data_IF_520935542470
#
_entry.id   IF_520935542470
#
_cell.length_a   1.000
_cell.length_b   1.000
_cell.length_c   1.000
_cell.angle_alpha   90.00
_cell.angle_beta   90.00
_cell.angle_gamma   90.00
#
_symmetry.space_group_name_H-M   'P 1'
#
loop_
_entity.id
_entity.type
_entity.pdbx_description
1 polymer ?
#
# COMPACT_ATOMS: atom_id res chain seq x y z
N UNK A 1 -45.04 44.62 -37.61
CA UNK A 1 -45.73 43.40 -37.10
C UNK A 1 -46.54 43.47 -35.46
N UNK A 2 -47.37 43.50 -35.58
CA UNK A 2 -47.89 43.65 -34.24
C UNK A 2 -48.37 42.59 -33.25
N UNK A 3 -47.24 42.55 -32.52
CA UNK A 3 -47.28 41.01 -31.48
C UNK A 3 -48.44 40.90 -30.89
N UNK A 4 -49.32 40.01 -31.39
CA UNK A 4 -51.09 39.97 -30.39
C UNK A 4 -50.51 39.15 -29.15
N UNK A 5 -51.51 40.14 -27.58
CA UNK A 5 -51.12 40.13 -26.15
C UNK A 5 -50.98 38.58 -26.40
N UNK A 6 -51.83 37.26 -26.34
CA UNK A 6 -52.46 36.20 -26.71
C UNK A 6 -50.67 35.18 -26.40
N UNK A 7 -50.31 35.92 -27.61
CA UNK A 7 -48.63 35.47 -28.33
C UNK A 7 -47.53 35.61 -27.25
N UNK A 8 -48.00 36.89 -26.73
CA UNK A 8 -47.05 37.09 -25.31
C UNK A 8 -46.78 36.05 -24.20
N UNK A 9 -48.58 35.92 -23.94
CA UNK A 9 -48.87 35.06 -22.31
C UNK A 9 -48.31 33.85 -22.65
N UNK A 10 -48.84 33.58 -23.97
CA UNK A 10 -48.45 31.87 -23.89
C UNK A 10 -46.55 31.57 -24.21
N UNK A 11 -45.56 32.58 -24.39
CA UNK A 11 -44.44 32.92 -24.42
C UNK A 11 -43.82 33.12 -23.14
N UNK A 12 -44.53 33.83 -22.29
CA UNK A 12 -44.18 34.21 -20.76
C UNK A 12 -44.35 32.50 -20.26
N UNK A 13 -45.38 31.73 -20.77
CA UNK A 13 -45.84 30.62 -20.08
C UNK A 13 -44.92 29.69 -20.47
N UNK A 14 -44.46 29.59 -21.47
CA UNK A 14 -43.59 28.65 -22.25
C UNK A 14 -41.97 28.82 -21.57
N UNK A 15 -41.78 30.08 -21.17
CA UNK A 15 -40.56 30.42 -20.22
C UNK A 15 -40.38 30.41 -18.59
N UNK A 16 -41.81 29.50 -18.44
CA UNK A 16 -41.66 29.31 -16.69
C UNK A 16 -41.51 28.02 -16.40
N UNK A 17 -42.20 26.91 -17.27
CA UNK A 17 -42.16 25.63 -17.77
C UNK A 17 -40.31 24.66 -17.90
N UNK A 18 -39.28 25.75 -17.96
CA UNK A 18 -37.91 25.23 -17.90
C UNK A 18 -37.52 25.68 -16.69
N UNK A 19 -37.78 26.00 -15.55
CA UNK A 19 -37.69 25.82 -14.51
C UNK A 19 -38.00 24.89 -13.65
N UNK A 20 -37.58 23.43 -14.34
CA UNK A 20 -37.47 22.26 -13.65
C UNK A 20 -36.27 22.27 -12.49
N UNK A 21 -36.06 22.35 -11.39
CA UNK A 21 -35.76 22.12 -10.23
C UNK A 21 -35.32 20.66 -10.73
N UNK A 22 -34.32 20.42 -10.97
CA UNK A 22 -33.77 18.92 -11.24
C UNK A 22 -33.65 18.67 -9.82
N UNK A 23 -34.54 18.23 -9.03
CA UNK A 23 -34.33 18.09 -7.47
C UNK A 23 -33.13 16.57 -8.14
N UNK A 24 -32.43 16.54 -7.43
CA UNK A 24 -31.08 15.51 -7.35
C UNK A 24 -31.64 14.57 -6.18
N UNK A 25 -32.31 13.55 -7.56
CA UNK A 25 -32.83 11.90 -6.37
C UNK A 25 -31.82 11.32 -6.77
N UNK A 26 -31.57 11.04 -4.93
CA UNK A 26 -30.74 9.74 -4.55
C UNK A 26 -30.43 8.67 -5.02
N UNK A 27 -29.78 8.30 -5.07
CA UNK A 27 -29.77 6.49 -6.18
C UNK A 27 -30.35 5.81 -5.44
N UNK A 28 -31.65 5.05 -6.34
CA UNK A 28 -32.41 4.39 -6.14
C UNK A 28 -31.99 2.98 -5.70
N UNK A 29 -30.45 2.67 -5.96
CA UNK A 29 -29.43 1.55 -6.18
C UNK A 29 -29.18 0.66 -4.65
N UNK A 30 -28.01 -0.23 -4.68
CA UNK A 30 -27.88 -0.25 -3.76
C UNK A 30 -26.07 0.50 -3.19
N UNK A 31 -25.98 1.65 -4.18
CA UNK A 31 -25.15 2.62 -3.84
C UNK A 31 -25.42 3.94 -2.92
N UNK A 32 -25.14 4.52 -1.85
CA UNK A 32 -24.96 5.53 -1.04
C UNK A 32 -24.34 6.54 -1.55
N UNK A 33 -24.73 7.90 -1.43
CA UNK A 33 -24.15 9.40 -1.54
C UNK A 33 -22.64 9.61 -0.17
N UNK A 34 -21.83 10.39 -0.39
CA UNK A 34 -21.05 10.57 1.05
C UNK A 34 -22.25 11.33 2.04
N UNK A 35 -22.92 12.15 1.80
CA UNK A 35 -23.56 12.67 2.69
C UNK A 35 -25.11 11.76 3.18
N UNK A 36 -25.48 10.51 2.34
CA UNK A 36 -26.16 9.71 3.07
C UNK A 36 -25.55 8.24 4.06
N UNK A 37 -24.36 7.99 3.47
CA UNK A 37 -22.99 7.47 4.51
C UNK A 37 -22.55 8.15 5.83
N UNK A 38 -22.56 9.51 5.61
CA UNK A 38 -21.88 10.58 6.54
C UNK A 38 -23.10 10.74 7.65
N UNK A 39 -24.81 10.42 7.16
CA UNK A 39 -25.93 10.54 8.32
C UNK A 39 -25.84 8.95 9.02
N UNK A 40 -25.22 8.38 8.74
CA UNK A 40 -25.05 6.53 9.63
C UNK A 40 -24.63 6.84 10.28
N UNK A 41 -25.23 5.93 11.64
CA UNK A 41 -24.75 6.04 12.79
C UNK A 41 -23.20 5.35 12.62
N UNK A 42 -22.32 5.65 13.15
CA UNK A 42 -20.45 5.57 13.31
C UNK A 42 -19.92 5.38 11.97
N UNK A 43 -20.73 5.75 11.37
CA UNK A 43 -20.23 5.86 9.31
C UNK A 43 -18.56 6.75 9.10
N UNK A 44 -18.60 7.54 10.28
CA UNK A 44 -17.89 8.09 10.31
C UNK A 44 -16.23 7.35 10.73
N UNK A 45 -16.39 6.54 11.45
CA UNK A 45 -15.13 5.58 12.23
C UNK A 45 -15.43 4.56 11.28
N UNK A 46 -16.43 3.68 10.74
CA UNK A 46 -15.89 2.65 10.03
C UNK A 46 -15.25 3.40 8.31
N UNK A 47 -15.61 4.57 7.79
CA UNK A 47 -14.35 4.96 6.36
C UNK A 47 -13.30 5.20 7.71
N UNK A 48 -12.76 5.73 8.80
CA UNK A 48 -11.11 6.12 9.41
C UNK A 48 -10.67 4.57 9.14
N UNK A 49 -11.82 3.48 9.55
CA UNK A 49 -10.73 2.08 9.88
C UNK A 49 -10.72 0.99 8.67
N UNK A 50 -11.45 1.78 7.53
CA UNK A 50 -11.43 0.98 6.33
C UNK A 50 -10.14 1.81 5.76
N UNK A 51 -9.29 2.72 6.39
CA UNK A 51 -8.46 3.14 5.50
C UNK A 51 -6.79 2.22 5.36
N UNK A 52 -6.95 1.86 6.85
CA UNK A 52 -5.97 0.88 6.86
C UNK A 52 -6.43 -0.64 7.01
N UNK A 53 -7.16 -0.89 7.00
CA UNK A 53 -7.66 -2.21 6.49
C UNK A 53 -8.09 -2.58 5.38
N UNK A 54 -8.20 -2.13 4.13
CA UNK A 54 -8.01 -1.79 2.85
C UNK A 54 -6.83 -2.32 2.00
N UNK A 55 -5.62 -2.52 3.06
CA UNK A 55 -4.60 -2.08 3.05
C UNK A 55 -4.28 -3.78 2.59
N UNK A 56 -4.83 -4.94 4.02
CA UNK A 56 -4.64 -6.11 3.96
C UNK A 56 -5.30 -6.99 3.13
N UNK A 57 -6.10 -6.55 2.06
CA UNK A 57 -6.36 -7.45 0.56
C UNK A 57 -7.77 -6.42 0.00
N UNK A 58 -7.89 -6.54 -1.32
CA UNK A 58 -9.04 -5.64 -1.93
C UNK A 58 -9.42 -6.48 -2.72
N UNK A 59 -10.72 -6.18 -2.49
CA UNK A 59 -11.98 -6.50 -4.00
C UNK A 59 -11.28 -6.24 -5.22
N UNK A 60 -10.86 -7.45 -6.59
CA UNK A 60 -10.56 -7.05 -7.68
C UNK A 60 -11.20 -6.25 -8.19
N UNK A 61 -9.90 -5.36 -9.26
CA UNK A 61 -10.46 -4.53 -9.71
C UNK A 61 -10.05 -4.68 -11.55
N UNK A 62 -9.53 -6.23 -11.62
CA UNK A 62 -8.98 -6.20 -12.68
C UNK A 62 -9.94 -7.75 -13.22
N UNK A 63 -10.83 -8.10 -12.83
CA UNK A 63 -11.45 -9.54 -12.56
C UNK A 63 -12.48 -9.40 -11.99
N UNK A 64 -13.54 -10.44 -12.29
CA UNK A 64 -15.07 -10.64 -12.19
C UNK A 64 -15.20 -11.51 -11.06
N UNK A 65 -14.19 -12.20 -10.55
CA UNK A 65 -14.96 -13.08 -10.16
C UNK A 65 -14.68 -13.32 -8.36
N UNK A 66 -13.47 -13.42 -7.76
CA UNK A 66 -13.45 -13.21 -6.61
C UNK A 66 -12.24 -12.78 -5.97
N UNK A 67 -12.45 -12.29 -4.22
CA UNK A 67 -11.21 -12.10 -3.90
C UNK A 67 -10.29 -12.61 -3.49
N UNK A 68 -9.12 -12.51 -3.29
CA UNK A 68 -7.82 -13.26 -3.40
C UNK A 68 -7.64 -14.50 -4.36
N UNK A 69 -7.59 -14.17 -5.74
CA UNK A 69 -7.71 -15.11 -6.52
C UNK A 69 -6.36 -14.97 -7.28
N UNK A 70 -5.61 -14.14 -7.01
CA UNK A 70 -4.39 -13.38 -7.84
C UNK A 70 -3.26 -13.18 -7.29
N UNK A 71 -2.16 -13.55 -7.69
CA UNK A 71 -0.97 -13.02 -6.98
C UNK A 71 -0.83 -11.53 -6.93
N UNK A 72 -1.24 -10.61 -7.10
CA UNK A 72 -1.69 -9.06 -7.23
C UNK A 72 -2.80 -8.36 -6.17
N UNK A 73 -3.44 -9.28 -5.72
CA UNK A 73 -4.62 -8.76 -4.80
C UNK A 73 -4.64 -8.69 -3.26
N UNK A 74 -3.83 -9.65 -2.78
CA UNK A 74 -3.45 -9.94 -1.69
C UNK A 74 -3.12 -8.32 -0.80
N UNK A 75 -3.17 -7.27 -1.42
CA UNK A 75 -2.91 -5.84 -0.08
C UNK A 75 -1.66 -5.54 -0.42
N UNK A 76 -1.42 -4.52 0.11
CA UNK A 76 -0.22 -3.72 0.01
C UNK A 76 0.96 -4.77 0.18
N UNK A 77 1.14 -5.70 1.05
CA UNK A 77 2.15 -6.95 0.76
C UNK A 77 2.42 -7.20 -0.88
N UNK A 78 1.56 -7.15 -1.79
CA UNK A 78 1.43 -7.50 -3.08
C UNK A 78 2.78 -6.32 -3.90
N UNK A 79 2.17 -5.29 -3.61
CA UNK A 79 2.56 -4.02 -4.00
C UNK A 79 4.11 -3.95 -3.83
N UNK A 80 4.67 -4.54 -2.60
CA UNK A 80 6.24 -4.65 -1.85
C UNK A 80 6.59 -5.25 -2.70
N UNK A 81 5.88 -6.51 -3.08
CA UNK A 81 7.22 -8.09 -3.66
C UNK A 81 7.07 -7.26 -4.89
N UNK A 82 6.81 -6.74 -5.38
CA UNK A 82 6.43 -6.38 -7.20
C UNK A 82 7.83 -5.28 -6.65
N UNK A 83 7.99 -4.36 -6.30
CA UNK A 83 8.77 -3.25 -6.25
C UNK A 83 10.35 -3.94 -5.94
N UNK A 84 10.57 -4.54 -4.76
CA UNK A 84 11.61 -5.14 -4.54
C UNK A 84 12.43 -6.55 -5.93
N UNK A 85 11.37 -6.49 -6.30
CA UNK A 85 11.31 -7.18 -7.61
C UNK A 85 12.04 -6.88 -9.10
N UNK A 86 11.82 -5.08 -8.87
CA UNK A 86 12.47 -4.97 -9.47
C UNK A 86 13.56 -4.25 -9.68
N UNK A 87 13.83 -4.58 -8.21
CA UNK A 87 15.16 -4.13 -7.51
C UNK A 87 16.33 -4.78 -7.42
N UNK A 88 17.43 -5.17 -6.46
CA UNK A 88 18.49 -6.08 -6.56
C UNK A 88 18.77 -7.11 -5.41
N UNK A 89 18.00 -7.01 -4.35
CA UNK A 89 17.57 -7.41 -3.44
C UNK A 89 16.83 -9.03 -3.33
N UNK A 90 16.11 -8.87 -4.37
CA UNK A 90 15.34 -10.09 -4.52
C UNK A 90 15.52 -11.03 -5.98
N UNK A 91 16.13 -12.19 -6.00
CA UNK A 91 16.90 -12.74 -6.97
C UNK A 91 15.71 -14.31 -7.64
N UNK A 92 15.48 -14.83 -8.63
CA UNK A 92 14.76 -15.25 -8.96
C UNK A 92 16.20 -16.92 -9.75
N UNK A 93 15.69 -17.88 -10.23
CA UNK A 93 16.36 -18.76 -10.43
C UNK A 93 16.30 -18.99 -11.55
N UNK A 94 17.57 -19.03 -12.69
CA UNK A 94 17.59 -18.38 -13.96
C UNK A 94 16.22 -19.98 -14.91
N UNK A 95 16.55 -21.26 -14.18
CA UNK A 95 15.83 -22.37 -14.37
C UNK A 95 14.29 -23.02 -14.37
N UNK A 96 13.58 -21.75 -13.52
CA UNK A 96 12.17 -22.17 -12.68
C UNK A 96 11.52 -22.01 -13.51
N UNK A 97 10.16 -22.88 -13.45
CA UNK A 97 9.05 -22.17 -14.70
C UNK A 97 8.80 -21.09 -14.38
N UNK A 98 7.89 -20.74 -15.45
CA UNK A 98 8.03 -19.13 -15.37
C UNK A 98 6.63 -18.37 -14.07
N UNK A 99 6.41 -18.07 -13.06
CA UNK A 99 5.71 -17.80 -11.89
C UNK A 99 5.26 -16.18 -12.49
N UNK A 100 4.12 -16.27 -11.71
CA UNK A 100 3.42 -14.57 -12.03
C UNK A 100 4.85 -13.06 -11.84
N UNK A 101 5.59 -13.56 -11.08
CA UNK A 101 6.00 -12.54 -10.46
C UNK A 101 7.19 -12.44 -11.88
N UNK A 102 7.59 -13.54 -11.61
CA UNK A 102 9.00 -14.25 -12.48
C UNK A 102 8.91 -13.22 -14.33
N UNK A 103 7.46 -13.76 -14.82
CA UNK A 103 7.43 -13.41 -16.17
C UNK A 103 7.37 -12.15 -16.34
N UNK A 104 5.97 -11.12 -15.35
CA UNK A 104 5.90 -9.76 -15.39
C UNK A 104 6.66 -8.80 -15.13
N UNK A 105 7.84 -9.12 -14.48
CA UNK A 105 8.83 -8.18 -13.67
C UNK A 105 10.26 -8.08 -14.40
N UNK A 106 10.43 -9.21 -14.81
CA UNK A 106 11.83 -9.85 -15.80
C UNK A 106 11.71 -9.01 -16.68
N UNK A 107 11.40 -8.26 -17.28
CA UNK A 107 11.15 -7.69 -18.32
C UNK A 107 10.89 -6.42 -19.05
N UNK A 108 11.80 -5.62 -19.16
CA UNK A 108 11.63 -4.06 -19.41
C UNK A 108 10.25 -3.56 -20.27
N UNK A 109 10.21 -4.85 -21.23
CA UNK A 109 9.13 -4.38 -22.19
C UNK A 109 7.96 -4.11 -21.94
N UNK A 110 7.41 -4.73 -20.37
CA UNK A 110 6.19 -4.84 -19.69
C UNK A 110 5.76 -4.08 -18.89
N UNK A 111 6.97 -2.55 -18.83
CA UNK A 111 6.67 -1.77 -17.89
C UNK A 111 5.81 -0.26 -19.06
N UNK A 112 5.04 -0.77 -19.55
CA UNK A 112 3.91 0.06 -20.76
C UNK A 112 2.53 0.35 -20.19
N UNK A 113 2.04 0.72 -20.31
CA UNK A 113 0.44 1.46 -19.94
C UNK A 113 -0.64 0.06 -20.61
N UNK A 114 -0.50 -0.30 -21.37
CA UNK A 114 -0.73 -1.54 -21.75
C UNK A 114 -0.95 -2.44 -20.48
N UNK A 115 0.10 -2.85 -19.94
CA UNK A 115 0.40 -4.03 -19.27
C UNK A 115 -0.47 -4.11 -17.92
N UNK A 116 -1.00 -4.96 -17.08
CA UNK A 116 -1.27 -5.17 -15.53
C UNK A 116 -0.31 -4.77 -14.59
N UNK A 117 0.90 -5.13 -14.70
CA UNK A 117 1.48 -4.67 -13.60
C UNK A 117 2.18 -3.09 -13.35
N UNK A 118 1.79 -2.08 -14.61
CA UNK A 118 1.80 -1.02 -14.51
C UNK A 118 0.09 -0.59 -13.92
N UNK A 119 -0.91 -1.07 -14.87
CA UNK A 119 -1.97 -0.41 -14.37
C UNK A 119 -2.75 -1.00 -12.62
N UNK A 120 -1.99 -2.40 -11.95
CA UNK A 120 -2.35 -2.72 -10.82
C UNK A 120 -2.31 -1.78 -9.98
N UNK A 121 -0.57 -1.04 -9.70
CA UNK A 121 -0.36 -0.22 -8.61
C UNK A 121 -1.45 1.08 -8.98
N UNK A 122 -1.62 1.63 -10.36
CA UNK A 122 -2.11 2.93 -10.41
C UNK A 122 -3.72 2.61 -9.39
N UNK A 123 -4.45 1.67 -9.84
CA UNK A 123 -5.50 1.49 -9.74
C UNK A 123 -6.09 1.45 -8.41
N UNK A 124 -5.17 0.29 -7.50
CA UNK A 124 -5.03 -0.20 -6.41
C UNK A 124 -4.59 1.29 -5.80
N UNK A 125 -3.53 2.00 -5.70
CA UNK A 125 -3.21 3.23 -4.65
C UNK A 125 -4.70 4.33 -4.94
N UNK A 126 -4.60 4.47 -5.79
CA UNK A 126 -5.96 5.47 -6.21
C UNK A 126 -7.06 5.01 -5.48
N UNK A 127 -7.58 4.18 -5.16
CA UNK A 127 -8.59 3.78 -4.62
C UNK A 127 -8.28 3.60 -3.22
N UNK A 128 -7.40 3.41 -2.38
CA UNK A 128 -7.14 3.73 -1.15
C UNK A 128 -6.57 5.41 -0.77
N UNK A 129 -6.40 6.24 -1.90
CA UNK A 129 -6.45 7.81 -2.03
C UNK A 129 -8.15 8.19 -2.12
N UNK A 130 -9.08 7.36 -2.27
CA UNK A 130 -10.18 7.64 -2.59
C UNK A 130 -11.04 7.33 -1.24
N UNK A 131 -10.48 6.36 -0.39
CA UNK A 131 -11.12 6.51 0.93
C UNK A 131 -10.21 7.59 1.88
N UNK A 132 -9.63 7.97 2.07
CA UNK A 132 -8.83 9.09 2.48
C UNK A 132 -9.59 10.37 2.11
N UNK A 133 -9.99 10.51 0.85
CA UNK A 133 -10.01 11.90 0.27
C UNK A 133 -12.02 11.78 1.24
N UNK A 134 -12.64 10.34 0.75
CA UNK A 134 -13.85 10.11 1.96
C UNK A 134 -14.08 10.53 2.85
N UNK A 135 -12.81 10.83 4.12
CA UNK A 135 -12.73 10.83 5.36
C UNK A 135 -12.33 12.22 5.71
N UNK A 136 -11.54 13.10 4.68
CA UNK A 136 -11.33 14.21 4.79
C UNK A 136 -12.70 15.20 4.52
N UNK A 137 -12.93 14.62 3.32
CA UNK A 137 -14.39 15.39 2.99
C UNK A 137 -15.44 15.40 4.31
N UNK A 138 -15.59 14.22 4.65
CA UNK A 138 -16.69 14.25 6.02
C UNK A 138 -16.05 14.82 7.08
N UNK A 139 -14.88 15.27 7.24
CA UNK A 139 -14.57 16.19 8.12
C UNK A 139 -14.50 17.56 7.77
N UNK A 140 -14.85 18.15 6.38
CA UNK A 140 -15.74 19.25 5.90
C UNK A 140 -14.91 20.51 6.09
N UNK A 141 -13.29 20.26 6.17
CA UNK A 141 -12.17 20.92 6.17
C UNK A 141 -12.11 21.93 7.85
N UNK A 142 -13.49 21.61 8.58
CA UNK A 142 -13.23 21.82 10.04
C UNK A 142 -13.51 20.92 10.75
N UNK A 143 -12.76 19.81 11.16
CA UNK A 143 -13.55 18.41 11.54
C UNK A 143 -13.50 18.71 12.97
N UNK A 144 -14.19 18.21 13.51
CA UNK A 144 -14.92 18.51 15.10
C UNK A 144 -13.74 17.39 15.92
N UNK A 145 -13.91 18.19 17.64
CA UNK A 145 -12.43 16.89 17.87
C UNK A 145 -12.85 15.64 18.17
N UNK A 146 -13.76 15.59 17.94
CA UNK A 146 -13.87 13.68 17.82
C UNK A 146 -13.26 13.40 16.33
N UNK A 147 -13.52 14.61 15.16
CA UNK A 147 -13.17 13.50 14.03
C UNK A 147 -11.81 14.14 14.03
N UNK A 148 -11.10 14.45 14.70
CA UNK A 148 -9.54 15.00 14.25
C UNK A 148 -8.71 14.05 13.99
N UNK A 149 -8.43 13.16 14.73
CA UNK A 149 -7.88 12.02 14.96
C UNK A 149 -8.30 11.21 13.55
N UNK A 150 -9.21 11.06 12.89
CA UNK A 150 -9.45 10.15 11.52
C UNK A 150 -9.16 11.26 10.61
N UNK A 151 -9.51 12.69 10.61
CA UNK A 151 -8.89 13.34 9.32
C UNK A 151 -7.78 12.83 9.13
N UNK A 152 -6.78 13.12 10.46
CA UNK A 152 -5.63 13.15 10.78
C UNK A 152 -4.91 11.94 9.97
N UNK A 153 -5.49 10.81 10.29
CA UNK A 153 -5.05 9.20 9.51
C UNK A 153 -5.65 9.68 8.16
N UNK A 154 -6.54 10.09 7.74
CA UNK A 154 -6.92 10.35 6.58
C UNK A 154 -5.58 11.11 5.88
N UNK A 155 -4.92 12.11 5.93
CA UNK A 155 -3.90 13.20 5.70
C UNK A 155 -2.51 12.07 5.62
N UNK A 156 -2.32 11.85 6.56
CA UNK A 156 -1.53 10.84 6.98
C UNK A 156 -0.92 10.00 5.85
N UNK A 157 -2.06 9.05 5.58
CA UNK A 157 -2.42 7.81 4.63
C UNK A 157 -2.48 8.28 3.30
N UNK A 158 -2.71 8.78 2.93
CA UNK A 158 -3.09 9.63 1.57
C UNK A 158 -1.68 10.11 0.91
N UNK A 159 -0.88 10.77 2.14
CA UNK A 159 0.39 11.07 1.59
C UNK A 159 1.53 10.03 1.13
N UNK A 160 1.70 9.26 2.40
CA UNK A 160 1.67 7.48 2.44
C UNK A 160 1.63 7.02 0.89
N UNK A 161 0.27 6.88 0.49
CA UNK A 161 -0.12 6.40 -0.67
C UNK A 161 0.36 7.25 -1.85
N UNK A 162 0.53 8.70 -1.95
CA UNK A 162 1.41 9.47 -2.85
C UNK A 162 2.82 9.42 -2.87
N UNK A 163 3.38 9.06 -1.79
CA UNK A 163 4.71 9.35 -1.75
C UNK A 163 5.40 7.87 -2.31
N UNK A 164 4.90 6.69 -2.18
CA UNK A 164 4.89 5.75 -3.42
C UNK A 164 4.36 5.82 -4.87
N UNK A 165 3.71 6.79 -4.99
CA UNK A 165 3.04 6.46 -6.20
C UNK A 165 3.76 7.36 -6.95
N UNK A 166 4.57 8.79 -6.45
CA UNK A 166 5.60 9.61 -7.18
C UNK A 166 6.55 8.34 -7.06
N UNK A 167 7.12 8.24 -6.30
CA UNK A 167 8.50 7.30 -6.24
C UNK A 167 8.19 6.52 -7.88
N UNK A 168 7.16 5.54 -7.79
CA UNK A 168 6.68 4.18 -8.72
C UNK A 168 6.79 4.67 -10.39
N UNK A 169 5.62 5.93 -10.26
CA UNK A 169 5.67 6.85 -11.59
C UNK A 169 6.52 8.01 -12.29
N UNK A 170 7.15 8.80 -11.34
CA UNK A 170 7.94 9.48 -11.81
C UNK A 170 9.14 9.23 -12.87
N UNK A 171 9.54 9.52 -13.92
CA UNK A 171 10.71 9.47 -14.90
C UNK A 171 11.85 9.52 -14.30
N UNK A 172 11.82 10.90 -13.34
CA UNK A 172 13.22 11.69 -12.68
C UNK A 172 13.21 11.63 -11.14
N UNK A 173 13.92 11.48 -10.43
CA UNK A 173 14.17 11.65 -8.97
C UNK A 173 13.91 13.45 -9.14
N UNK A 174 13.32 14.00 -7.72
CA UNK A 174 13.20 14.66 -7.24
C UNK A 174 14.45 15.74 -7.11
N UNK A 175 15.21 15.37 -6.66
CA UNK A 175 16.22 15.91 -6.98
C UNK A 175 16.96 16.47 -8.00
N UNK A 176 16.42 15.21 -9.44
CA UNK A 176 17.40 15.53 -10.53
C UNK A 176 16.57 16.16 -11.42
N UNK A 177 15.31 16.54 -11.18
CA UNK A 177 14.64 17.03 -12.19
C UNK A 177 13.44 17.28 -11.15
N UNK A 178 13.10 18.71 -10.69
CA UNK A 178 11.82 19.11 -10.08
C UNK A 178 10.68 19.15 -10.64
N UNK A 179 10.66 19.73 -12.36
CA UNK A 179 9.61 19.35 -13.07
C UNK A 179 9.18 17.60 -13.97
N UNK A 180 10.21 16.98 -13.41
CA UNK A 180 9.46 15.81 -13.75
C UNK A 180 8.05 15.22 -13.68
N UNK A 181 7.06 14.54 -14.47
CA UNK A 181 6.07 14.47 -14.35
C UNK A 181 5.92 13.43 -12.98
N UNK A 182 4.81 13.51 -12.47
CA UNK A 182 4.48 11.75 -11.41
C UNK A 182 3.38 11.65 -11.18
N UNK A 183 2.62 12.09 -10.96
CA UNK A 183 1.08 11.12 -11.14
C UNK A 183 0.10 12.05 -10.92
N UNK A 184 -1.16 12.17 -11.14
CA UNK A 184 -2.31 13.17 -11.12
C UNK A 184 -2.29 13.57 -9.79
N UNK A 185 -3.03 14.74 -9.08
CA UNK A 185 -3.27 14.90 -8.22
C UNK A 185 -4.62 14.74 -7.68
N UNK A 186 -5.30 13.57 -7.03
CA UNK A 186 -6.63 13.63 -6.75
C UNK A 186 -7.24 13.86 -5.50
N UNK A 187 -7.84 14.92 -5.14
CA UNK A 187 -8.04 15.34 -3.23
C UNK A 187 -9.85 15.24 -3.47
N UNK A 188 -9.56 16.14 -1.96
CA UNK A 188 -11.15 16.13 -1.77
C UNK A 188 -12.19 17.55 -2.23
N UNK A 189 -10.83 18.31 -2.80
CA UNK A 189 -11.29 19.52 -3.89
C UNK A 189 -11.77 19.42 -5.09
N UNK A 190 -13.08 19.66 -4.93
CA UNK A 190 -14.46 19.34 -5.69
C UNK A 190 -13.90 20.17 -7.38
N UNK A 191 -13.46 21.24 -6.95
CA UNK A 191 -13.10 21.76 -8.29
C UNK A 191 -12.04 21.09 -8.80
N UNK A 192 -11.08 20.04 -8.60
CA UNK A 192 -10.62 19.38 -9.81
C UNK A 192 -11.38 18.82 -10.82
N UNK A 193 -11.35 18.81 -12.15
CA UNK A 193 -11.74 18.64 -13.15
C UNK A 193 -10.86 16.95 -13.69
N UNK A 194 -11.56 16.12 -13.13
CA UNK A 194 -11.07 14.55 -13.40
C UNK A 194 -11.03 15.29 -14.82
N UNK A 195 -11.45 15.02 -15.58
CA UNK A 195 -11.08 14.69 -17.09
C UNK A 195 -10.18 15.75 -17.40
N UNK A 196 -9.83 16.23 -17.11
CA UNK A 196 -8.25 17.30 -17.29
C UNK A 196 -7.59 17.52 -16.19
N UNK A 197 -7.41 16.43 -15.74
CA UNK A 197 -6.21 16.51 -14.53
C UNK A 197 -4.93 15.94 -14.58
N UNK A 198 -3.94 16.60 -15.35
CA UNK A 198 -2.60 16.26 -15.82
C UNK A 198 -2.21 15.89 -14.76
N UNK A 199 -0.91 14.98 -14.94
CA UNK A 199 -0.01 14.50 -14.04
C UNK A 199 0.82 15.89 -13.07
N UNK A 200 0.73 15.53 -12.15
CA UNK A 200 1.73 16.91 -11.42
C UNK A 200 3.41 16.58 -11.12
N UNK A 201 3.85 18.00 -11.26
CA UNK A 201 5.69 18.00 -11.11
C UNK A 201 5.64 17.39 -10.11
N UNK A 202 7.08 16.85 -9.69
CA UNK A 202 7.77 16.56 -8.97
C UNK A 202 7.44 17.27 -7.49
N UNK A 203 8.17 18.54 -7.96
CA UNK A 203 7.55 19.70 -7.12
C UNK A 203 6.30 19.88 -6.57
N UNK A 204 5.54 20.17 -7.17
CA UNK A 204 3.91 20.26 -7.04
C UNK A 204 3.44 19.35 -6.06
N UNK A 205 3.94 17.79 -6.28
CA UNK A 205 3.42 16.44 -5.70
C UNK A 205 4.43 16.50 -4.19
N UNK A 206 5.45 16.28 -4.18
CA UNK A 206 5.69 16.84 -2.77
C UNK A 206 5.68 17.93 -2.09
N UNK A 207 5.45 18.68 -2.85
CA UNK A 207 4.73 19.53 -1.94
C UNK A 207 3.23 19.75 -1.03
N UNK A 208 2.31 18.88 -2.26
CA UNK A 208 1.24 18.56 -1.56
C UNK A 208 1.38 17.49 -0.50
N UNK A 209 2.10 16.37 -0.73
CA UNK A 209 2.41 15.02 0.26
C UNK A 209 2.90 16.20 1.60
N UNK A 210 3.97 17.12 1.48
CA UNK A 210 4.27 18.12 2.95
C UNK A 210 2.99 18.78 3.21
N UNK A 211 2.40 19.19 2.29
CA UNK A 211 0.85 19.95 3.40
C UNK A 211 0.31 18.91 3.63
N UNK A 212 -0.30 17.68 3.21
CA UNK A 212 -0.94 16.80 3.69
C UNK A 212 -0.37 16.42 5.03
N UNK A 213 0.94 15.84 5.37
CA UNK A 213 1.49 15.43 6.27
C UNK A 213 1.32 17.01 7.76
N UNK A 214 1.50 17.96 6.93
CA UNK A 214 1.44 19.28 8.17
C UNK A 214 0.39 18.62 8.41
N UNK A 215 -0.81 18.80 7.94
CA UNK A 215 -2.51 18.64 8.29
C UNK A 215 -2.52 17.70 9.44
N UNK A 216 -1.71 16.05 8.71
CA UNK A 216 -1.71 15.24 9.77
C UNK A 216 -1.14 15.47 11.05
N UNK A 217 0.04 15.60 11.17
CA UNK A 217 0.63 16.20 12.00
C UNK A 217 0.23 17.33 13.42
N UNK A 218 -0.81 18.20 12.77
CA UNK A 218 -1.76 19.13 13.75
C UNK A 218 -2.91 18.38 14.38
N UNK A 219 -3.29 16.94 13.52
CA UNK A 219 -4.92 16.65 13.87
C UNK A 219 -4.49 15.37 14.63
N UNK A 220 -3.07 15.10 14.73
CA UNK A 220 -2.81 13.70 15.49
C UNK A 220 -1.87 14.04 16.73
N UNK A 221 -1.37 15.69 16.82
CA UNK A 221 -0.86 15.87 18.19
C UNK A 221 -1.47 15.55 19.28
N UNK A 222 -0.97 14.52 19.84
CA UNK A 222 -1.92 14.38 21.73
C UNK A 222 -2.54 12.95 21.45
N UNK A 223 -2.95 12.52 20.16
CA UNK A 223 -3.35 11.32 19.68
C UNK A 223 -3.25 9.91 20.21
N UNK A 224 -3.72 9.16 20.82
CA UNK A 224 -3.03 7.90 21.50
C UNK A 224 -4.11 6.95 20.80
N UNK A 225 -2.81 6.22 19.80
CA UNK A 225 -3.63 4.72 19.31
C UNK A 225 -3.94 3.66 19.60
N UNK A 226 -4.43 3.26 19.23
CA UNK A 226 -5.79 1.99 19.88
C UNK A 226 -4.36 0.95 19.64
N UNK A 227 -3.45 0.23 18.70
CA UNK A 227 -2.22 -0.09 18.10
C UNK A 227 -1.84 0.39 17.38
N UNK A 228 -0.83 -0.50 16.94
CA UNK A 228 0.30 -0.18 15.69
C UNK A 228 -0.46 -0.16 14.18
N UNK A 229 -1.96 -0.87 14.26
CA UNK A 229 -2.09 -0.99 12.69
C UNK A 229 -2.71 0.57 12.31
N UNK A 230 -2.60 1.07 13.13
CA UNK A 230 -3.65 2.55 13.41
C UNK A 230 -2.59 3.75 13.56
N UNK A 231 -1.89 5.25 12.14
CA UNK A 231 -1.06 5.77 12.40
C UNK A 231 -1.26 7.26 13.15
N UNK A 232 -0.26 7.15 14.33
CA UNK A 232 0.00 8.08 15.00
C UNK A 232 0.74 9.34 14.54
N UNK A 233 1.07 10.01 15.34
CA UNK A 233 1.61 11.19 15.08
C UNK A 233 3.54 10.92 15.18
N UNK A 234 4.29 9.56 15.33
CA UNK A 234 4.70 9.29 15.06
C UNK A 234 5.25 8.62 14.32
N UNK A 235 4.67 8.04 13.29
CA UNK A 235 4.07 7.67 11.84
C UNK A 235 4.37 8.90 10.76
N UNK A 236 3.90 9.90 11.19
CA UNK A 236 3.78 11.28 9.99
C UNK A 236 5.35 11.91 10.80
N UNK A 237 5.72 12.11 11.57
CA UNK A 237 7.39 11.95 11.45
C UNK A 237 7.75 11.15 11.11
N UNK A 238 7.90 10.04 10.59
CA UNK A 238 8.62 9.08 9.95
C UNK A 238 8.31 9.43 8.36
N UNK A 239 7.00 8.96 8.19
CA UNK A 239 6.68 10.28 6.53
C UNK A 239 7.71 11.36 6.04
N UNK A 240 7.32 12.33 7.30
CA UNK A 240 8.11 13.50 6.92
C UNK A 240 9.47 12.94 6.59
N UNK A 241 10.35 12.50 7.33
CA UNK A 241 11.87 12.60 6.96
C UNK A 241 11.65 11.24 5.73
N UNK A 242 10.99 10.57 5.63
CA UNK A 242 11.21 9.84 4.23
C UNK A 242 11.03 11.17 3.05
N UNK A 243 10.00 11.85 3.22
CA UNK A 243 9.68 12.91 1.90
C UNK A 243 10.92 13.52 1.99
N UNK A 244 10.92 14.35 3.15
CA UNK A 244 12.37 15.03 3.10
C UNK A 244 13.39 14.42 2.59
N UNK A 245 14.06 13.50 2.65
CA UNK A 245 14.94 12.26 2.25
C UNK A 245 14.77 12.19 0.40
N UNK A 246 13.44 12.26 0.11
CA UNK A 246 13.74 11.95 -1.38
C UNK A 246 13.93 13.56 -2.17
N UNK A 247 13.29 14.62 -1.15
CA UNK A 247 13.76 15.88 -1.25
C UNK A 247 14.92 16.16 -1.58
N UNK A 248 15.88 15.56 -1.33
CA UNK A 248 17.00 15.94 -0.57
C UNK A 248 17.06 16.89 0.37
N UNK A 249 16.37 17.19 1.28
CA UNK A 249 16.12 18.31 2.12
C UNK A 249 16.93 17.34 3.26
N UNK A 250 18.10 17.42 3.72
CA UNK A 250 18.74 16.42 4.87
C UNK A 250 18.75 17.27 5.94
N UNK A 251 18.64 18.54 6.51
CA UNK A 251 18.57 18.94 7.84
C UNK A 251 17.06 18.51 8.57
N UNK A 252 16.22 18.43 7.59
CA UNK A 252 14.43 18.50 7.50
C UNK A 252 14.63 16.81 8.29
N UNK A 253 15.01 15.93 6.76
CA UNK A 253 14.61 14.56 7.41
C UNK A 253 15.36 14.32 8.68
N UNK A 254 16.79 14.59 8.88
CA UNK A 254 17.36 14.50 9.94
C UNK A 254 16.52 14.70 11.36
N UNK A 255 15.91 16.13 11.37
CA UNK A 255 14.82 16.53 12.31
C UNK A 255 13.57 15.57 12.76
N UNK A 256 12.80 15.39 11.13
CA UNK A 256 12.20 14.60 11.48
C UNK A 256 11.89 12.95 11.81
N UNK A 257 13.23 12.50 10.81
CA UNK A 257 13.76 10.98 12.09
C UNK A 257 14.03 11.22 13.34
N UNK A 258 14.20 11.88 14.07
CA UNK A 258 14.82 12.24 15.33
C UNK A 258 13.86 12.13 16.01
N UNK A 259 12.43 13.07 15.47
CA UNK A 259 10.93 13.05 16.11
C UNK A 259 10.49 11.55 16.40
N UNK A 260 10.51 11.04 14.72
CA UNK A 260 10.00 9.54 14.87
C UNK A 260 10.79 8.76 15.46
N UNK A 261 12.00 8.56 15.75
CA UNK A 261 12.12 6.87 16.46
C UNK A 261 12.34 7.92 18.04
N UNK A 262 11.33 8.58 18.68
CA UNK A 262 11.36 8.98 20.19
C UNK A 262 10.30 8.11 20.46
N UNK A 263 10.93 7.36 21.85
CA UNK A 263 10.31 6.65 22.48
C UNK A 263 9.97 5.12 21.74
N UNK A 264 10.75 4.78 20.53
CA UNK A 264 10.92 3.36 19.95
C UNK A 264 12.11 2.75 20.11
N UNK A 265 12.87 1.92 20.50
CA UNK A 265 13.78 1.04 20.64
C UNK A 265 14.22 0.12 19.84
N UNK A 266 15.25 0.04 18.89
CA UNK A 266 15.44 -1.03 17.97
C UNK A 266 15.54 -2.36 19.15
N UNK A 267 15.20 -3.23 17.81
CA UNK A 267 14.94 -4.91 18.04
C UNK A 267 16.85 -5.27 18.63
N UNK A 268 17.01 -5.98 19.57
CA UNK A 268 18.09 -6.78 19.87
C UNK A 268 18.33 -7.95 19.01
N UNK A 269 19.81 -7.90 18.27
CA UNK A 269 20.00 -9.30 17.64
C UNK A 269 19.37 -10.51 17.89
N UNK A 270 18.81 -10.85 19.21
CA UNK A 270 17.98 -12.05 19.49
C UNK A 270 16.80 -11.91 19.36
N UNK A 271 16.26 -10.98 19.39
CA UNK A 271 14.44 -10.33 19.00
C UNK A 271 14.26 -10.19 17.12
N UNK A 272 15.27 -9.96 16.32
CA UNK A 272 15.58 -9.68 15.13
C UNK A 272 15.66 -10.92 14.51
N UNK A 273 16.36 -12.19 15.04
CA UNK A 273 16.40 -13.13 14.70
C UNK A 273 15.60 -14.59 15.19
N UNK A 274 14.66 -13.98 16.09
CA UNK A 274 14.13 -14.97 16.74
C UNK A 274 12.73 -15.20 15.49
N UNK A 275 12.69 -16.97 15.41
CA UNK A 275 12.00 -17.55 14.17
C UNK A 275 10.78 -17.37 14.95
N UNK A 276 9.71 -17.34 15.57
CA UNK A 276 9.00 -17.47 16.34
C UNK A 276 7.98 -16.20 16.42
N UNK A 277 8.87 -15.30 16.71
CA UNK A 277 8.22 -13.77 17.39
C UNK A 277 8.70 -12.53 16.60
N UNK A 278 9.95 -12.67 15.70
CA UNK A 278 10.56 -12.05 15.18
C UNK A 278 9.89 -10.91 14.44
N UNK A 279 9.80 -11.36 13.37
CA UNK A 279 9.06 -10.31 12.08
C UNK A 279 7.49 -10.87 12.18
N UNK A 280 6.91 -11.44 13.28
CA UNK A 280 5.73 -11.82 13.33
C UNK A 280 4.85 -11.33 14.00
N UNK A 281 5.25 -10.55 14.81
CA UNK A 281 4.54 -10.31 16.81
C UNK A 281 5.30 -8.77 16.56
N UNK A 282 3.96 -7.71 16.05
CA UNK A 282 4.47 -6.14 16.98
C UNK A 282 5.21 -6.38 18.06
N UNK A 283 6.43 -5.32 18.16
CA UNK A 283 7.15 -4.96 19.33
C UNK A 283 7.36 -3.44 19.30
N UNK A 284 8.07 -3.49 20.44
CA UNK A 284 8.58 -1.68 20.58
C UNK A 284 9.33 -1.42 19.79
N UNK A 285 10.09 -2.07 18.74
CA UNK A 285 10.91 -1.31 17.32
C UNK A 285 9.92 -0.81 16.51
N UNK A 286 8.48 -1.60 16.27
CA UNK A 286 7.73 -1.18 15.35
C UNK A 286 7.15 0.49 15.60
N UNK A 287 6.85 0.82 14.48
CA UNK A 287 6.10 2.48 14.44
C UNK A 287 4.90 2.09 13.52
N UNK A 288 4.73 1.36 12.50
CA UNK A 288 3.33 1.19 11.95
C UNK A 288 3.40 -0.67 11.68
N UNK A 289 2.24 -1.25 11.42
CA UNK A 289 2.56 -2.76 10.94
C UNK A 289 1.31 -3.10 10.25
N UNK A 290 1.03 -3.68 9.91
CA UNK A 290 -0.45 -4.63 9.36
C UNK A 290 0.09 -5.69 9.79
N UNK A 291 -1.14 -6.25 10.11
CA UNK A 291 -1.66 -7.74 10.99
C UNK A 291 -2.77 -8.31 10.20
N UNK A 292 -2.68 -9.43 9.90
CA UNK A 292 -3.24 -10.33 8.73
C UNK A 292 -4.36 -11.24 9.72
N UNK A 293 -5.55 -11.66 10.31
CA UNK A 293 -6.37 -12.73 10.81
C UNK A 293 -7.26 -13.29 10.00
N UNK A 294 -7.48 -14.35 10.11
CA UNK A 294 -8.16 -15.33 9.91
C UNK A 294 -9.26 -15.03 9.16
N UNK A 295 -9.98 -13.60 9.83
CA UNK A 295 -11.48 -13.46 9.27
C UNK A 295 -10.85 -12.33 7.64
N UNK A 296 -9.75 -11.91 7.55
CA UNK A 296 -9.30 -11.15 6.42
C UNK A 296 -9.84 -12.00 4.72
N UNK A 297 -10.05 -10.83 3.69
CA UNK A 297 -10.46 -11.60 2.98
C UNK A 297 -9.36 -12.40 1.84
N UNK A 298 -7.95 -12.24 2.11
CA UNK A 298 -6.71 -13.00 1.61
C UNK A 298 -6.55 -14.11 2.45
N UNK A 299 -6.84 -13.91 3.29
CA UNK A 299 -6.59 -15.36 4.47
C UNK A 299 -7.87 -16.42 4.29
N UNK A 300 -8.98 -15.78 4.33
CA UNK A 300 -10.58 -16.55 4.03
C UNK A 300 -10.19 -17.26 2.96
N UNK A 301 -10.55 -17.17 1.90
CA UNK A 301 -10.41 -16.97 0.08
C UNK A 301 -9.07 -18.27 -0.45
N UNK A 302 -8.27 -18.26 1.00
CA UNK A 302 -6.91 -18.71 0.62
C UNK A 302 -7.08 -19.67 -0.52
N UNK A 303 -6.50 -18.87 -1.52
CA UNK A 303 -5.70 -19.59 -2.96
C UNK A 303 -3.91 -19.69 -2.70
N UNK A 304 -3.40 -20.82 -2.88
CA UNK A 304 -2.18 -21.05 -2.95
C UNK A 304 -1.10 -19.68 -3.72
N UNK A 305 -1.42 -18.53 -4.18
CA UNK A 305 -1.04 -17.66 -4.52
C UNK A 305 -1.28 -16.25 -4.38
N UNK A 306 -2.26 -16.02 -3.17
CA UNK A 306 -3.07 -15.33 -2.47
C UNK A 306 -2.44 -14.26 -1.04
N UNK A 307 -1.48 -14.91 -0.94
CA UNK A 307 -0.83 -14.18 0.70
C UNK A 307 0.78 -14.19 1.09
N UNK A 308 1.23 -13.37 1.22
CA UNK A 308 2.53 -13.08 1.60
C UNK A 308 3.34 -14.70 1.72
N UNK A 309 2.60 -15.27 2.51
CA UNK A 309 3.33 -16.61 3.05
C UNK A 309 3.47 -17.29 2.39
N UNK A 310 2.38 -17.44 1.41
CA UNK A 310 2.31 -18.64 -0.22
C UNK A 310 3.32 -18.16 -1.10
N UNK A 311 3.43 -16.69 -1.26
CA UNK A 311 4.73 -16.21 -1.89
C UNK A 311 5.81 -16.45 -1.64
N UNK A 312 6.29 -16.29 -0.74
CA UNK A 312 7.53 -15.69 0.40
C UNK A 312 8.00 -17.29 1.21
N UNK A 313 7.28 -18.65 1.43
CA UNK A 313 7.75 -19.12 1.99
C UNK A 313 8.23 -20.92 1.53
N UNK A 314 8.82 -21.23 1.93
CA UNK A 314 9.40 -22.86 1.40
C UNK A 314 9.32 -23.48 2.91
N UNK A 315 8.76 -24.50 2.81
CA UNK A 315 8.44 -25.43 3.84
C UNK A 315 9.57 -26.74 3.48
N UNK A 316 10.54 -26.90 4.61
CA UNK A 316 11.49 -27.65 4.41
C UNK A 316 11.01 -28.81 5.90
N UNK A 317 10.74 -30.16 5.41
CA UNK A 317 10.18 -31.26 5.59
C UNK A 317 11.45 -32.27 5.70
N UNK A 318 12.31 -32.28 7.07
CA UNK A 318 13.34 -33.48 6.67
C UNK A 318 12.74 -34.48 7.15
N UNK A 319 11.50 -35.49 6.96
CA UNK A 319 11.61 -36.32 6.60
C UNK A 319 10.58 -36.68 4.93
N UNK A 320 10.61 -35.46 4.27
CA UNK A 320 10.37 -35.91 2.65
C UNK A 320 11.48 -34.61 2.41
N UNK A 321 11.50 -35.06 0.94
CA UNK A 321 12.09 -33.94 0.44
C UNK A 321 11.39 -32.46 0.45
N UNK A 322 12.56 -31.62 0.13
CA UNK A 322 12.07 -29.98 0.27
C UNK A 322 10.69 -30.22 -0.13
N UNK A 323 9.63 -29.92 0.75
CA UNK A 323 7.58 -29.91 0.67
C UNK A 323 7.69 -28.34 0.61
N UNK A 324 7.30 -27.78 -0.65
CA UNK A 324 6.83 -26.74 -0.56
C UNK A 324 5.34 -26.80 -0.56
N UNK A 325 5.41 -25.02 0.60
CA UNK A 325 3.91 -25.29 0.35
C UNK A 325 3.66 -23.72 -0.21
N UNK A 326 2.56 -23.43 -0.74
CA UNK A 326 1.93 -22.22 -1.48
C UNK A 326 2.55 -22.17 -3.19
N UNK A 327 2.37 -21.12 -3.39
CA UNK A 327 3.40 -20.42 -5.00
C UNK A 327 4.45 -20.55 -5.16
N UNK A 328 5.35 -20.04 -4.44
CA UNK A 328 6.13 -20.46 -4.40
C UNK A 328 7.12 -21.19 -4.25
N UNK A 329 6.32 -22.54 -3.96
CA UNK A 329 6.88 -23.88 -3.51
C UNK A 329 6.71 -24.90 -5.09
N UNK A 330 5.51 -24.62 -5.05
CA UNK A 330 4.39 -25.35 -5.89
C UNK A 330 4.94 -25.34 -7.64
N UNK A 331 5.29 -24.05 -7.79
CA UNK A 331 5.09 -23.39 -9.17
C UNK A 331 7.39 -22.97 -9.36
N UNK A 332 8.00 -23.41 -8.28
CA UNK A 332 9.38 -23.27 -8.11
C UNK A 332 9.43 -21.74 -8.12
N UNK A 333 9.13 -21.09 -7.93
CA UNK A 333 8.74 -19.45 -7.74
C UNK A 333 9.25 -18.94 -6.86
N UNK A 334 10.64 -19.40 -6.30
CA UNK A 334 11.27 -19.79 -4.52
C UNK A 334 11.98 -18.15 -4.97
N UNK A 335 11.34 -16.83 -4.48
CA UNK A 335 12.45 -15.58 -3.86
C UNK A 335 13.67 -15.75 -3.10
N UNK A 336 14.31 -15.35 -3.50
CA UNK A 336 15.84 -15.35 -2.72
C UNK A 336 16.36 -14.52 -2.81
N UNK A 337 17.82 -14.42 -1.71
CA UNK A 337 18.53 -12.74 -1.67
C UNK A 337 19.53 -12.99 -2.91
N UNK A 338 19.87 -11.71 -3.39
CA UNK A 338 20.54 -12.12 -4.74
C UNK A 338 21.89 -11.97 -3.87
N UNK A 339 22.96 -13.51 -4.37
CA UNK A 339 23.79 -14.38 -3.89
C UNK A 339 24.90 -13.27 -3.60
N UNK A 340 25.31 -11.83 -4.45
CA UNK A 340 26.16 -11.00 -4.16
C UNK A 340 25.90 -10.10 -2.96
N UNK A 341 24.71 -9.99 -2.84
CA UNK A 341 23.96 -8.83 -1.25
C UNK A 341 24.46 -10.12 -0.58
N UNK A 342 24.24 -11.23 -0.46
CA UNK A 342 24.59 -11.96 0.74
C UNK A 342 25.54 -12.08 1.04
N UNK A 343 26.75 -12.21 -0.13
CA UNK A 343 28.50 -12.88 0.52
C UNK A 343 29.04 -11.19 0.87
N UNK A 344 28.03 -10.09 0.90
CA UNK A 344 28.75 -8.67 1.05
C UNK A 344 28.26 -8.75 2.90
N UNK A 345 27.43 -9.36 3.29
CA UNK A 345 26.77 -9.20 4.50
C UNK A 345 28.42 -10.00 5.54
N UNK A 346 28.79 -9.15 6.51
CA UNK A 346 29.47 -9.96 7.18
C UNK A 346 28.70 -10.65 8.05
N UNK A 347 29.59 -11.60 8.68
CA UNK A 347 29.74 -12.84 9.52
C UNK A 347 29.11 -12.40 11.02
N UNK A 348 30.17 -10.94 11.44
CA UNK A 348 29.32 -10.77 12.44
C UNK A 348 28.29 -9.80 12.56
N UNK A 349 27.35 -9.86 11.35
CA UNK A 349 25.91 -9.12 11.19
C UNK A 349 24.57 -10.48 11.38
N UNK A 350 24.21 -10.16 12.17
CA UNK A 350 22.94 -10.70 13.00
C UNK A 350 21.52 -11.48 11.67
N UNK A 351 21.68 -10.60 10.71
CA UNK A 351 20.40 -10.57 9.80
C UNK A 351 20.94 -11.49 9.12
N UNK A 352 22.57 -12.04 8.83
CA UNK A 352 23.01 -12.98 7.93
C UNK A 352 22.13 -14.55 8.02
N UNK A 353 22.08 -14.38 9.82
CA UNK A 353 20.90 -15.63 9.90
C UNK A 353 20.00 -15.77 9.56
N UNK A 354 19.41 -14.92 8.85
CA UNK A 354 17.70 -15.06 8.57
C UNK A 354 17.70 -15.73 6.96
N UNK A 355 18.72 -15.92 6.62
CA UNK A 355 18.91 -16.62 5.42
C UNK A 355 18.84 -18.19 5.66
N UNK A 356 18.61 -18.73 4.90
CA UNK A 356 19.31 -20.26 4.79
C UNK A 356 20.21 -20.34 3.32
N UNK A 357 21.02 -20.54 3.85
CA UNK A 357 21.92 -20.98 2.61
C UNK A 357 22.04 -22.89 2.24
N UNK A 358 21.28 -22.79 1.13
CA UNK A 358 21.34 -24.03 0.50
C UNK A 358 22.20 -24.58 -0.06
N UNK A 359 23.24 -24.41 -0.07
CA UNK A 359 24.63 -25.08 -0.83
C UNK A 359 25.05 -26.27 -0.65
N UNK A 360 23.49 -26.77 -1.45
CA UNK A 360 23.32 -28.45 -0.84
C UNK A 360 23.55 -29.26 -2.47
N UNK A 361 23.85 -28.47 -3.71
CA UNK A 361 23.98 -29.36 -4.23
C UNK A 361 24.99 -30.47 -4.98
N UNK A 362 25.87 -30.78 -3.82
CA UNK A 362 26.68 -31.12 -3.33
C UNK A 362 26.65 -32.10 -2.62
N UNK A 363 25.61 -32.07 -2.15
CA UNK A 363 24.85 -33.27 -0.96
C UNK A 363 24.42 -34.28 -1.41
N UNK A 364 24.38 -35.34 -1.05
CA UNK A 364 23.55 -36.84 -0.93
C UNK A 364 23.84 -37.65 0.46
N UNK A 365 22.48 -38.45 0.43
CA UNK A 365 22.28 -39.20 1.45
C UNK A 365 21.91 -38.54 3.07
N UNK A 366 23.00 -38.95 3.74
CA UNK A 366 22.83 -38.85 4.93
C UNK A 366 23.56 -37.37 5.71
N UNK A 367 24.44 -36.80 4.70
CA UNK A 367 24.77 -35.60 4.87
C UNK A 367 23.84 -33.94 4.30
N UNK A 368 22.80 -34.45 3.83
CA UNK A 368 21.91 -34.19 3.26
C UNK A 368 21.23 -33.90 4.12
N UNK A 369 20.60 -35.02 4.81
CA UNK A 369 19.45 -35.07 5.71
C UNK A 369 19.85 -34.32 6.82
N UNK A 370 20.84 -34.67 7.51
CA UNK A 370 21.58 -33.65 8.22
C UNK A 370 21.75 -32.35 8.33
N UNK A 371 21.65 -32.10 6.94
CA UNK A 371 21.94 -30.29 6.38
C UNK A 371 20.53 -29.98 6.64
N UNK A 372 19.40 -30.62 6.06
CA UNK A 372 18.23 -30.05 6.11
C UNK A 372 17.34 -30.62 7.53
N UNK A 373 17.70 -31.19 8.45
CA UNK A 373 17.31 -31.23 9.87
C UNK A 373 17.67 -30.05 10.57
N UNK A 374 18.98 -29.98 10.39
CA UNK A 374 19.72 -28.60 10.92
C UNK A 374 18.63 -27.42 10.41
N UNK A 375 17.71 -27.00 9.16
CA UNK A 375 16.67 -26.21 8.81
C UNK A 375 15.49 -26.15 9.65
N UNK A 376 14.97 -27.61 10.00
CA UNK A 376 13.83 -28.26 10.09
C UNK A 376 13.19 -27.25 11.25
N UNK A 377 13.92 -26.98 12.21
CA UNK A 377 13.52 -26.03 13.05
C UNK A 377 13.16 -24.35 13.02
N UNK A 378 13.38 -23.91 11.81
CA UNK A 378 12.78 -23.03 10.86
C UNK A 378 11.06 -23.06 10.74
N UNK A 379 10.58 -22.06 11.24
CA UNK A 379 9.14 -21.50 11.05
C UNK A 379 8.63 -22.00 9.28
N UNK A 380 7.88 -22.15 9.12
CA UNK A 380 7.28 -23.02 7.70
C UNK A 380 6.93 -21.21 6.94
N UNK A 381 7.26 -20.27 7.47
CA UNK A 381 6.89 -18.84 6.94
C UNK A 381 7.71 -17.83 6.60
N UNK A 382 9.15 -18.12 6.60
CA UNK A 382 10.42 -17.27 6.30
C UNK A 382 10.74 -17.11 4.96
#
# INVERSE_FOLDING_TARGET
>A
MKINKTTFVALALAATSFTSCIEEIDPQSSTVTIDQAASAPNSFNKFVSAITADMNGRPMMFSSSKLGENNYDFGYPSQMIQRDLMGQDIAYPATVAPGFFTVWYNTFDVLTPQYLMCQIPWTVYYAWIKNCNTVIKMGAGNPTEEQKSGVGIAYAMRAFFYEDMAQMYANETYTKNPEAETVPIVSDDESIDMNHNPRATNEKMWNFIISDLDKAEEYLAGYERPDKTTPDVSVVYGLKARAYLVMGKWDKAEEYAKKAQAGYSVMSSAEYTDRETGFNTPNEAWMFCMTYKDTDPCIKYNDADTSWGSQMSLEINPDKDVSACGYAANYGDAKLIDRHLYETIPATDCRKKCFVDFSTNDMEGTELENKLKEYSDYPTWL
#
